data_IF_314349484348
#
_entry.id   IF_314349484348
#
_cell.length_a   1.000
_cell.length_b   1.000
_cell.length_c   1.000
_cell.angle_alpha   90.00
_cell.angle_beta   90.00
_cell.angle_gamma   90.00
#
_symmetry.space_group_name_H-M   'P 1'
#
loop_
_entity.id
_entity.type
_entity.pdbx_description
1 polymer ?
#
# COMPACT_ATOMS: atom_id res chain seq x y z
N UNK A 1 15.11 -7.63 23.86
CA UNK A 1 14.56 -7.26 23.41
C UNK A 1 14.87 -7.79 21.49
N UNK A 2 14.76 -8.53 21.00
CA UNK A 2 15.34 -8.52 19.36
C UNK A 2 14.26 -7.41 18.62
N UNK A 3 15.16 -6.52 18.00
CA UNK A 3 14.58 -5.82 17.80
C UNK A 3 14.31 -6.16 15.67
N UNK A 4 12.87 -6.41 15.76
CA UNK A 4 12.35 -7.03 14.48
C UNK A 4 12.85 -6.05 13.29
N UNK A 5 12.97 -6.62 12.16
CA UNK A 5 13.87 -5.83 10.69
C UNK A 5 12.28 -5.35 10.42
N UNK A 6 12.46 -4.38 9.89
CA UNK A 6 11.36 -3.75 8.94
C UNK A 6 11.38 -4.76 7.66
N UNK A 7 9.57 -5.04 7.01
CA UNK A 7 9.51 -5.61 6.25
C UNK A 7 9.13 -5.01 4.26
N UNK A 8 10.22 -4.47 3.81
CA UNK A 8 10.42 -3.94 2.72
C UNK A 8 9.03 -4.36 1.75
N UNK A 9 9.25 -5.23 1.35
CA UNK A 9 8.90 -6.25 0.28
C UNK A 9 6.98 -5.66 0.28
N UNK A 10 6.53 -5.88 1.92
CA UNK A 10 4.99 -5.98 2.19
C UNK A 10 4.75 -4.11 2.31
N UNK A 11 5.48 -3.05 2.66
CA UNK A 11 5.58 -2.23 2.29
C UNK A 11 5.58 -1.35 0.69
N UNK A 12 6.08 -2.04 -0.01
CA UNK A 12 5.48 -1.90 -1.56
C UNK A 12 5.03 -2.48 -2.31
N UNK A 13 4.08 -3.50 -1.59
CA UNK A 13 2.80 -4.09 -1.79
C UNK A 13 2.09 -3.29 -1.29
N UNK A 14 2.23 -3.13 -0.34
CA UNK A 14 0.83 -2.32 0.22
C UNK A 14 0.65 -0.50 -0.62
N UNK A 15 1.82 -0.24 -1.00
CA UNK A 15 1.74 1.12 -2.16
C UNK A 15 1.04 0.67 -3.16
N UNK A 16 1.36 -0.21 -3.83
CA UNK A 16 1.12 -0.75 -4.61
C UNK A 16 -0.75 -0.56 -5.38
N UNK A 17 -0.78 -1.54 -3.90
CA UNK A 17 -2.30 -1.84 -4.36
C UNK A 17 -3.12 0.09 -3.62
N UNK A 18 -2.77 0.78 -2.75
CA UNK A 18 -2.99 1.72 -2.64
C UNK A 18 -2.56 2.83 -3.81
N UNK A 19 -1.92 3.11 -4.66
CA UNK A 19 -1.58 3.85 -5.58
C UNK A 19 -2.38 3.53 -6.68
N UNK A 20 -2.52 2.05 -6.93
CA UNK A 20 -3.82 1.57 -8.14
C UNK A 20 -2.98 1.76 -9.49
N UNK A 21 -3.30 2.34 -10.43
CA UNK A 21 -3.25 2.39 -11.93
C UNK A 21 -1.64 3.59 -11.98
N UNK A 22 -1.99 4.70 -10.52
CA UNK A 22 -1.05 5.34 -10.30
C UNK A 22 0.36 4.77 -10.39
N UNK A 23 0.30 4.01 -9.58
CA UNK A 23 1.64 3.17 -9.38
C UNK A 23 2.69 3.83 -8.69
N UNK A 24 3.89 3.29 -8.55
CA UNK A 24 5.16 3.48 -7.83
C UNK A 24 6.31 3.76 -8.97
N UNK A 25 7.61 4.31 -8.59
CA UNK A 25 8.18 4.97 -9.67
C UNK A 25 9.63 4.17 -8.27
N UNK A 26 10.70 4.18 -8.80
CA UNK A 26 11.78 3.55 -8.64
C UNK A 26 12.72 5.08 -6.92
N UNK A 27 11.99 5.88 -7.11
CA UNK A 27 12.04 7.20 -5.99
C UNK A 27 11.24 6.72 -5.37
N UNK A 28 9.96 5.89 -5.59
CA UNK A 28 8.52 6.03 -4.13
C UNK A 28 9.65 4.47 -3.29
N UNK A 29 10.13 3.54 -4.06
CA UNK A 29 10.88 2.77 -3.41
C UNK A 29 12.06 3.24 -2.51
N UNK A 30 12.63 4.07 -2.78
CA UNK A 30 14.00 4.64 -1.82
C UNK A 30 13.65 5.27 -0.75
N UNK A 31 11.82 5.91 -1.14
CA UNK A 31 11.53 7.12 -0.02
C UNK A 31 11.19 5.98 1.12
N UNK A 32 10.36 4.42 0.65
CA UNK A 32 10.02 3.65 1.66
C UNK A 32 11.23 3.34 2.22
N UNK A 33 11.60 2.69 1.50
CA UNK A 33 13.04 1.71 2.14
C UNK A 33 14.27 2.58 2.79
N UNK A 34 14.02 3.64 2.44
CA UNK A 34 15.34 4.93 2.41
C UNK A 34 17.01 4.16 2.14
N UNK A 35 16.62 3.20 0.91
CA UNK A 35 17.94 2.66 0.54
C UNK A 35 18.09 3.02 -1.01
N UNK A 36 18.88 3.83 -1.31
CA UNK A 36 18.87 4.36 -2.97
C UNK A 36 19.53 3.79 -3.44
N UNK A 37 19.09 2.49 -4.01
CA UNK A 37 19.78 1.29 -4.68
C UNK A 37 18.98 1.06 -5.74
N UNK A 38 19.59 1.20 -7.02
CA UNK A 38 18.10 0.59 -8.27
C UNK A 38 18.03 -0.89 -8.21
N UNK A 39 19.49 -1.41 -7.59
CA UNK A 39 19.43 -2.78 -7.82
C UNK A 39 18.34 -3.76 -6.48
N UNK A 40 18.99 -2.94 -5.76
CA UNK A 40 17.79 -3.37 -4.37
C UNK A 40 16.18 -2.87 -4.75
N UNK A 41 16.09 -2.12 -5.45
CA UNK A 41 14.67 -1.88 -5.78
C UNK A 41 14.06 -2.34 -6.94
N UNK A 42 14.56 -2.98 -7.84
CA UNK A 42 14.22 -3.73 -9.11
C UNK A 42 14.51 -5.60 -8.39
N UNK A 43 15.53 -6.14 -7.32
CA UNK A 43 14.78 -6.93 -6.23
C UNK A 43 13.69 -7.10 -5.49
N UNK A 44 13.23 -6.32 -4.94
CA UNK A 44 11.91 -5.77 -4.32
C UNK A 44 11.09 -5.87 -5.51
N UNK A 45 10.69 -5.46 -6.81
CA UNK A 45 9.76 -5.57 -7.64
C UNK A 45 9.49 -6.80 -8.29
N UNK A 46 10.52 -7.83 -8.55
CA UNK A 46 11.08 -9.21 -8.75
C UNK A 46 10.54 -10.02 -7.61
N UNK A 47 10.37 -9.47 -6.15
CA UNK A 47 9.97 -10.74 -5.53
C UNK A 47 7.95 -10.37 -5.20
N UNK A 48 7.89 -8.89 -5.24
CA UNK A 48 6.63 -8.65 -5.45
C UNK A 48 5.77 -9.45 -6.53
N UNK A 49 6.70 -9.44 -8.13
CA UNK A 49 5.89 -9.85 -9.40
C UNK A 49 5.96 -11.54 -9.10
N UNK A 50 6.90 -12.09 -8.37
CA UNK A 50 6.80 -13.55 -7.71
C UNK A 50 5.77 -13.36 -6.74
N UNK A 51 5.63 -12.63 -5.99
CA UNK A 51 4.56 -13.52 -5.16
C UNK A 51 2.96 -13.23 -5.04
N UNK A 52 2.73 -12.82 -6.33
CA UNK A 52 1.64 -12.19 -7.66
C UNK A 52 1.10 -13.63 -8.28
N UNK A 53 2.13 -14.60 -8.58
CA UNK A 53 2.24 -15.44 -9.31
C UNK A 53 1.02 -16.38 -8.73
N UNK A 54 0.12 -16.07 -8.02
CA UNK A 54 -1.08 -16.70 -6.99
C UNK A 54 -2.12 -15.95 -6.96
N UNK A 55 -1.89 -14.44 -7.63
CA UNK A 55 -2.97 -13.73 -7.51
C UNK A 55 -3.85 -13.55 -8.76
N UNK A 56 -4.99 -12.88 -9.47
CA UNK A 56 -5.32 -12.25 -10.71
C UNK A 56 -4.37 -10.95 -10.97
N UNK A 57 -4.09 -10.82 -9.45
CA UNK A 57 -3.01 -9.11 -9.94
C UNK A 57 -2.01 -9.53 -10.79
N UNK A 58 -1.59 -8.80 -11.70
CA UNK A 58 0.12 -8.78 -11.86
C UNK A 58 0.58 -7.54 -12.15
N UNK A 59 2.27 -7.23 -12.04
CA UNK A 59 2.42 -6.11 -12.03
C UNK A 59 3.01 -5.52 -13.35
N UNK A 60 2.28 -4.36 -14.17
CA UNK A 60 3.07 -4.23 -14.63
C UNK A 60 3.61 -2.46 -15.00
N UNK A 61 4.78 -2.41 -15.89
CA UNK A 61 5.51 -1.39 -16.39
C UNK A 61 4.85 -0.50 -17.58
N UNK A 62 4.72 0.90 -16.80
CA UNK A 62 5.15 2.12 -18.20
C UNK A 62 5.84 2.97 -17.95
N UNK A 63 6.90 2.60 -19.14
CA UNK A 63 7.76 3.43 -19.97
C UNK A 63 7.68 4.84 -19.76
N UNK A 64 6.20 5.17 -20.35
CA UNK A 64 6.15 6.49 -20.67
C UNK A 64 6.37 7.29 -19.53
N UNK A 65 5.70 6.55 -17.71
CA UNK A 65 5.53 7.23 -17.14
C UNK A 65 6.85 6.93 -15.84
N UNK A 66 7.64 6.24 -16.39
CA UNK A 66 8.69 5.05 -15.48
C UNK A 66 8.12 4.81 -14.00
N UNK A 67 7.02 3.98 -14.02
CA UNK A 67 6.32 3.68 -13.29
C UNK A 67 5.58 2.03 -13.60
N UNK A 68 6.12 1.56 -12.08
CA UNK A 68 4.97 0.36 -11.89
C UNK A 68 3.67 -0.10 -11.05
N UNK A 69 2.99 -0.63 -11.71
CA UNK A 69 1.44 -0.64 -11.00
C UNK A 69 1.44 -2.07 -11.30
N UNK A 70 -0.01 -2.04 -10.44
CA UNK A 70 -1.05 -3.52 -10.58
C UNK A 70 -1.75 -3.23 -11.10
N UNK A 71 -1.81 -4.55 -12.36
CA UNK A 71 -3.20 -4.57 -13.45
C UNK A 71 -3.71 -5.89 -12.76
N UNK A 72 -4.91 -5.63 -13.23
CA UNK A 72 -5.61 -7.13 -13.37
C UNK A 72 -5.79 -7.55 -15.18
N UNK A 73 -5.97 -9.01 -14.96
CA UNK A 73 -6.63 -9.11 -16.70
C UNK A 73 -8.02 -8.20 -17.01
N UNK A 74 -7.80 -8.11 -18.43
CA UNK A 74 -8.72 -7.43 -19.19
C UNK A 74 -10.24 -8.33 -18.97
N UNK A 75 -10.07 -9.49 -18.75
CA UNK A 75 -11.07 -10.28 -18.46
C UNK A 75 -11.87 -10.02 -17.47
N UNK A 76 -11.28 -9.15 -16.28
CA UNK A 76 -11.86 -8.31 -14.82
C UNK A 76 -12.40 -7.38 -14.92
N UNK A 77 -11.91 -6.91 -16.15
CA UNK A 77 -12.67 -5.13 -16.46
C UNK A 77 -13.71 -4.97 -16.40
N UNK A 78 -14.42 -5.76 -17.00
CA UNK A 78 -15.90 -6.05 -17.79
C UNK A 78 -16.83 -6.05 -16.62
N UNK A 79 -16.38 -7.21 -15.28
CA UNK A 79 -17.10 -7.38 -14.13
C UNK A 79 -16.66 -6.41 -13.36
N UNK A 80 -15.53 -5.54 -12.95
CA UNK A 80 -15.49 -4.68 -11.91
C UNK A 80 -15.70 -2.85 -12.50
N UNK A 81 -15.89 -2.97 -13.83
CA UNK A 81 -16.99 -1.56 -14.46
C UNK A 81 -18.45 -1.29 -14.01
N UNK A 82 -18.80 -2.61 -13.59
CA UNK A 82 -20.40 -2.24 -12.89
C UNK A 82 -20.13 -1.94 -11.08
N UNK A 83 -18.83 -1.62 -10.67
CA UNK A 83 -18.66 -1.41 -9.33
C UNK A 83 -17.80 0.17 -9.86
N UNK A 84 -18.36 1.09 -8.43
CA UNK A 84 -17.66 2.31 -8.78
C UNK A 84 -16.25 2.34 -8.31
N UNK A 85 -15.43 2.07 -8.52
CA UNK A 85 -14.09 2.25 -8.36
C UNK A 85 -13.51 3.65 -7.99
N UNK A 86 -13.81 3.70 -6.49
CA UNK A 86 -13.32 4.84 -5.86
C UNK A 86 -12.13 5.26 -6.32
N UNK A 87 -11.41 6.69 -7.40
CA UNK A 87 -10.55 7.47 -7.29
C UNK A 87 -10.18 7.87 -6.59
N UNK A 88 -9.04 7.27 -5.99
CA UNK A 88 -8.34 7.90 -4.67
C UNK A 88 -8.18 9.51 -4.48
N UNK A 89 -8.93 9.96 -3.41
CA UNK A 89 -8.86 11.52 -3.34
C UNK A 89 -7.44 11.89 -2.59
N UNK A 90 -6.52 10.79 -1.87
CA UNK A 90 -5.55 11.16 -0.75
C UNK A 90 -4.14 11.66 -1.70
N UNK A 91 -2.98 12.65 -1.24
CA UNK A 91 -2.29 12.54 -1.97
C UNK A 91 -1.15 11.41 -1.80
N UNK A 92 -0.30 11.27 -2.57
CA UNK A 92 1.08 10.42 -2.65
C UNK A 92 1.60 10.07 -1.52
N UNK A 93 1.69 11.42 -0.83
CA UNK A 93 2.95 11.02 0.45
C UNK A 93 2.25 10.40 1.44
N UNK A 94 0.67 10.68 1.46
CA UNK A 94 -0.62 10.33 2.95
C UNK A 94 -0.69 8.97 2.49
N UNK A 95 -1.30 8.10 0.81
CA UNK A 95 -1.28 6.79 0.94
C UNK A 95 -0.03 5.82 1.22
N UNK A 96 1.23 6.54 0.74
CA UNK A 96 2.66 6.17 1.25
C UNK A 96 2.70 5.83 3.15
N UNK A 97 1.86 6.56 3.51
CA UNK A 97 1.92 6.99 5.35
C UNK A 97 0.98 5.45 5.57
N UNK A 98 0.20 6.02 4.70
CA UNK A 98 -1.49 4.91 4.79
C UNK A 98 -0.51 3.43 4.87
N UNK A 99 -0.43 2.77 3.60
CA UNK A 99 0.92 1.84 3.38
C UNK A 99 1.40 1.18 4.98
N UNK A 100 2.21 2.29 5.32
CA UNK A 100 2.87 1.70 6.74
C UNK A 100 2.01 1.28 7.49
N UNK A 101 1.16 2.09 7.65
CA UNK A 101 -0.08 1.71 8.80
C UNK A 101 -0.59 0.49 8.71
N UNK A 102 -0.85 0.00 8.03
CA UNK A 102 -1.29 -1.15 7.41
C UNK A 102 -0.54 -2.67 7.40
N UNK A 103 0.66 -2.27 6.84
CA UNK A 103 1.46 -3.46 7.02
C UNK A 103 1.90 -3.53 8.80
N UNK A 104 1.78 -2.49 9.58
CA UNK A 104 2.07 -2.58 10.90
C UNK A 104 1.18 -3.02 11.65
N UNK A 105 -0.09 -2.82 10.79
CA UNK A 105 -1.59 -3.17 11.75
C UNK A 105 -1.76 -5.04 11.37
N UNK A 106 -1.51 -5.63 10.15
CA UNK A 106 -1.03 -7.38 10.54
C UNK A 106 0.37 -7.82 11.69
N UNK A 107 0.90 -6.74 12.31
CA UNK A 107 1.95 -7.39 13.32
C UNK A 107 1.49 -7.00 14.67
N UNK A 108 0.13 -5.44 15.01
CA UNK A 108 0.26 -4.89 16.28
C UNK A 108 -0.43 -3.60 15.86
N UNK A 109 -0.96 -3.46 17.34
CA UNK A 109 -1.05 -1.95 17.56
C UNK A 109 0.21 -1.18 16.90
N UNK A 110 -0.27 0.18 15.98
CA UNK A 110 0.70 0.68 15.31
C UNK A 110 0.63 1.98 16.40
N UNK A 111 2.13 2.49 16.68
CA UNK A 111 1.83 3.29 17.53
C UNK A 111 2.55 4.34 16.76
N UNK A 112 2.31 5.97 16.93
CA UNK A 112 2.69 7.01 16.08
C UNK A 112 4.20 7.36 16.20
N UNK A 113 4.84 6.79 17.20
CA UNK A 113 6.34 7.16 17.36
C UNK A 113 7.12 6.22 16.64
N UNK A 114 6.59 4.86 16.27
CA UNK A 114 6.94 3.94 15.66
C UNK A 114 7.12 4.64 14.19
N UNK A 115 5.89 5.49 13.62
CA UNK A 115 5.65 5.67 12.33
C UNK A 115 7.25 7.14 11.92
N UNK A 116 7.13 7.53 12.67
CA UNK A 116 7.75 8.99 12.54
C UNK A 116 9.21 8.57 12.76
N UNK A 117 9.44 7.45 13.31
CA UNK A 117 10.71 6.86 13.07
C UNK A 117 10.77 6.28 11.34
N UNK A 118 10.03 5.70 10.95
CA UNK A 118 9.85 5.31 9.45
C UNK A 118 9.73 6.38 8.60
N UNK A 119 9.09 7.42 8.58
CA UNK A 119 8.37 7.91 7.87
C UNK A 119 9.16 9.52 7.93
N UNK A 120 9.63 9.87 9.24
CA UNK A 120 10.25 10.70 9.41
C UNK A 120 8.87 12.30 10.06
N UNK A 121 9.28 13.74 10.12
CA UNK A 121 8.84 14.58 11.14
C UNK A 121 6.99 14.44 9.85
N UNK A 122 7.35 14.25 9.00
CA UNK A 122 5.86 14.71 8.32
C UNK A 122 5.08 13.82 8.43
N UNK A 123 4.84 12.49 9.18
CA UNK A 123 3.66 11.45 9.40
C UNK A 123 2.70 12.42 10.71
N UNK A 124 2.89 13.41 11.28
CA UNK A 124 2.05 14.34 11.75
C UNK A 124 0.75 14.33 10.85
N UNK A 125 1.31 15.36 10.19
CA UNK A 125 0.23 15.83 8.93
C UNK A 125 -0.51 14.55 8.21
N UNK A 126 0.62 14.06 7.87
CA UNK A 126 -0.12 12.74 6.76
C UNK A 126 -1.08 12.18 7.81
N UNK A 127 -0.79 11.96 9.10
CA UNK A 127 -1.66 11.59 10.45
C UNK A 127 -3.22 12.21 10.29
N UNK A 128 -3.01 13.47 10.47
CA UNK A 128 -4.40 14.22 10.38
C UNK A 128 -5.25 14.24 9.15
N UNK A 129 -4.58 13.91 8.17
CA UNK A 129 -5.07 13.94 6.93
C UNK A 129 -6.34 12.35 6.57
N UNK A 130 -4.92 11.35 7.52
CA UNK A 130 -6.10 9.78 7.24
C UNK A 130 -7.21 10.48 8.27
N UNK A 131 -7.07 10.71 9.49
CA UNK A 131 -7.94 10.73 10.41
C UNK A 131 -9.10 11.53 10.00
N UNK A 132 -8.85 12.77 9.20
CA UNK A 132 -10.10 13.82 9.05
C UNK A 132 -10.76 12.93 7.44
N UNK A 133 -9.80 12.17 6.89
CA UNK A 133 -10.88 11.64 5.96
C UNK A 133 -11.37 10.17 6.15
N UNK A 134 -11.17 9.85 7.55
CA UNK A 134 -12.07 9.10 8.14
C UNK A 134 -11.68 7.28 7.67
N UNK A 135 -10.28 7.76 7.21
CA UNK A 135 -9.39 5.72 7.28
C UNK A 135 -8.71 5.18 8.65
N UNK A 136 -8.31 6.22 9.16
CA UNK A 136 -7.82 5.95 10.73
C UNK A 136 -8.25 6.69 11.86
N UNK A 137 -8.59 6.30 13.39
CA UNK A 137 -8.64 6.98 14.70
C UNK A 137 -7.59 6.78 15.34
N UNK A 138 -7.18 8.10 15.92
CA UNK A 138 -5.87 7.92 16.79
C UNK A 138 -6.30 7.83 18.42
N UNK A 139 -6.06 7.07 19.37
CA UNK A 139 -6.62 6.84 20.56
C UNK A 139 -5.39 6.95 21.45
N UNK A 140 -4.73 7.71 22.21
CA UNK A 140 -3.57 7.40 23.44
C UNK A 140 -1.96 7.44 22.26
N UNK A 141 -2.04 7.87 21.37
CA UNK A 141 -0.53 7.77 20.72
C UNK A 141 -0.59 6.54 19.77
N UNK A 142 -1.87 5.38 19.79
CA UNK A 142 -2.15 4.26 19.20
C UNK A 142 -2.84 5.02 18.08
N UNK A 143 -2.54 4.00 16.40
CA UNK A 143 -3.64 4.23 15.38
C UNK A 143 -4.14 3.13 15.09
N UNK A 144 -5.72 2.84 15.22
CA UNK A 144 -6.61 1.97 14.95
C UNK A 144 -7.04 2.36 13.35
N UNK A 145 -7.30 1.09 12.45
CA UNK A 145 -8.26 0.82 11.55
C UNK A 145 -9.56 1.16 11.77
N UNK A 146 -10.02 2.55 11.17
CA UNK A 146 -11.54 2.03 10.55
C UNK A 146 -12.41 1.18 9.74
N UNK A 147 -13.44 1.14 9.70
CA UNK A 147 -13.59 -0.43 8.94
C UNK A 147 -14.26 0.71 7.42
N UNK A 148 -14.04 1.56 7.16
CA UNK A 148 -13.75 2.48 6.30
C UNK A 148 -12.27 2.16 5.37
N UNK A 149 -11.14 1.95 6.30
CA UNK A 149 -10.12 1.52 5.61
C UNK A 149 -10.19 -0.13 5.43
N UNK A 150 -10.75 -1.20 6.67
CA UNK A 150 -10.63 -2.34 6.69
C UNK A 150 -11.46 -2.87 5.37
N UNK A 151 -12.64 -2.05 4.90
CA UNK A 151 -13.45 -2.55 3.45
C UNK A 151 -12.86 -2.04 2.32
N UNK A 152 -11.89 -1.23 2.59
CA UNK A 152 -10.65 -0.67 1.18
C UNK A 152 -9.72 -2.05 1.00
N UNK A 153 -9.23 -2.22 2.13
CA UNK A 153 -7.89 -3.15 1.98
C UNK A 153 -8.55 -4.46 1.50
N UNK A 154 -10.30 -4.91 1.67
CA UNK A 154 -10.71 -5.77 1.32
C UNK A 154 -10.49 -6.22 -0.31
N UNK A 155 -10.17 -6.04 -0.49
CA UNK A 155 -10.41 -6.10 -2.17
C UNK A 155 -9.64 -7.60 -2.41
N UNK A 156 -8.66 -7.90 -1.51
CA UNK A 156 -8.72 -9.67 -1.84
C UNK A 156 -9.74 -10.70 -1.02
N UNK A 157 -10.58 -9.85 -0.49
CA UNK A 157 -11.47 -10.94 -0.12
C UNK A 157 -12.65 -10.90 -0.93
N UNK A 158 -12.75 -9.46 -1.83
CA UNK A 158 -13.81 -9.57 -2.71
C UNK A 158 -13.20 -10.39 -4.26
N UNK A 159 -12.41 -10.73 -4.23
CA UNK A 159 -11.44 -11.55 -5.29
C UNK A 159 -11.39 -12.51 -4.92
N UNK A 160 -11.17 -13.43 -3.40
CA UNK A 160 -11.97 -14.53 -3.25
C UNK A 160 -13.06 -14.80 -3.65
N UNK A 161 -14.20 -14.40 -3.17
CA UNK A 161 -15.58 -14.23 -3.65
C UNK A 161 -16.16 -14.70 -4.65
N UNK A 162 -14.96 -13.98 -5.89
CA UNK A 162 -14.88 -14.11 -7.48
C UNK A 162 -14.82 -15.34 -7.63
N UNK A 163 -13.76 -16.03 -7.19
CA UNK A 163 -13.36 -17.56 -7.22
C UNK A 163 -13.76 -18.62 -7.11
N UNK A 164 -15.08 -18.05 -6.18
CA UNK A 164 -16.14 -19.52 -5.06
C UNK A 164 -17.05 -19.17 -5.95
N UNK A 165 -17.43 -18.24 -7.16
CA UNK A 165 -18.50 -18.82 -8.18
C UNK A 165 -18.00 -19.41 -9.25
#
# INVERSE_FOLDING_TARGET
MKVKKFNHQKAIEALLILRGELGISVNDIYKITKINDFEYSLYLINLIETSLNESPLFLKYNPSKKRYFLALPNEFYSFLSEQDLIKSILPKSVLATLACIIIELEEGAVNIEKLKHLRGKAVINHLKTLENEGFITISEGNILPTNKLLNKININQVIKGIEEI
#
